data_IF_595215300394
#
_entry.id   IF_595215300394
#
_cell.length_a   1.000
_cell.length_b   1.000
_cell.length_c   1.000
_cell.angle_alpha   90.00
_cell.angle_beta   90.00
_cell.angle_gamma   90.00
#
_symmetry.space_group_name_H-M   'P 1'
#
loop_
_entity.id
_entity.type
_entity.pdbx_description
1 polymer ?
#
# COMPACT_ATOMS: atom_id res chain seq x y z
N UNK A 1 10.34 15.63 7.11
CA UNK A 1 9.21 15.96 7.32
C UNK A 1 8.81 16.54 6.43
N UNK A 2 8.10 16.92 4.88
CA UNK A 2 7.97 17.63 3.79
C UNK A 2 7.54 18.97 4.24
N UNK A 3 8.15 20.16 3.90
CA UNK A 3 8.04 21.20 4.02
C UNK A 3 6.88 22.14 4.20
N UNK A 4 6.22 21.27 3.41
CA UNK A 4 4.51 22.32 3.37
C UNK A 4 4.12 22.02 4.70
N UNK A 5 4.32 21.15 5.71
CA UNK A 5 3.89 20.75 6.59
C UNK A 5 4.43 22.00 8.02
N UNK A 6 5.85 22.30 7.90
CA UNK A 6 6.15 23.46 8.65
C UNK A 6 5.85 24.93 8.51
N UNK A 7 5.21 25.23 7.10
CA UNK A 7 4.65 26.46 6.89
C UNK A 7 3.24 26.44 7.41
N UNK A 8 2.69 25.20 8.03
CA UNK A 8 1.67 25.51 8.43
C UNK A 8 1.81 26.06 10.41
N UNK A 9 3.27 25.81 10.90
CA UNK A 9 3.56 26.55 11.85
C UNK A 9 3.58 27.98 12.57
N UNK A 10 3.16 28.88 11.49
CA UNK A 10 3.91 30.25 11.81
C UNK A 10 2.77 30.77 12.01
N UNK A 11 1.52 30.56 11.83
CA UNK A 11 -0.35 31.44 12.09
C UNK A 11 -1.21 30.74 13.06
N UNK A 12 -0.50 30.99 14.52
CA UNK A 12 -1.55 31.27 15.43
C UNK A 12 -2.64 30.68 15.95
N UNK A 13 -2.75 29.40 15.46
CA UNK A 13 -3.96 28.49 15.35
C UNK A 13 -3.92 27.88 16.58
N UNK A 14 -5.00 27.59 17.23
CA UNK A 14 -4.66 26.53 18.49
C UNK A 14 -4.09 25.49 18.26
N UNK A 15 -3.38 25.64 19.30
CA UNK A 15 -2.51 23.87 19.10
C UNK A 15 -3.12 22.67 19.49
N UNK A 16 -4.60 22.45 20.32
CA UNK A 16 -4.94 21.04 20.28
C UNK A 16 -5.59 20.62 18.31
N UNK A 17 -6.19 22.13 18.09
CA UNK A 17 -7.10 22.01 16.37
C UNK A 17 -5.80 21.30 15.80
N UNK A 18 -4.33 21.93 15.92
CA UNK A 18 -3.17 21.36 14.76
C UNK A 18 -3.11 19.95 15.18
N UNK A 19 -3.20 19.12 16.92
CA UNK A 19 -2.84 17.81 17.25
C UNK A 19 -3.29 16.99 15.95
N UNK A 20 -4.94 17.59 16.37
CA UNK A 20 -6.57 16.59 15.79
C UNK A 20 -6.21 16.83 13.94
N UNK A 21 -5.91 17.80 13.64
CA UNK A 21 -5.08 17.67 11.91
C UNK A 21 -4.23 16.90 11.61
N UNK A 22 -3.66 17.06 12.58
CA UNK A 22 -2.48 16.23 11.93
C UNK A 22 -2.36 14.69 12.18
N UNK A 23 -2.93 14.33 13.33
CA UNK A 23 -3.50 12.91 13.18
C UNK A 23 -4.65 12.41 12.56
N UNK A 24 -5.68 12.80 12.22
CA UNK A 24 -6.20 13.18 11.07
C UNK A 24 -5.73 12.49 9.41
N UNK A 25 -4.62 13.49 9.46
CA UNK A 25 -3.51 13.28 8.37
C UNK A 25 -3.23 12.44 8.48
N UNK A 26 -2.41 11.87 9.07
CA UNK A 26 -1.82 10.72 8.97
C UNK A 26 -2.41 9.53 8.77
N UNK A 27 -3.91 9.40 9.65
CA UNK A 27 -4.67 8.49 10.16
C UNK A 27 -5.02 8.37 8.34
N UNK A 28 -5.44 9.11 7.56
CA UNK A 28 -6.12 8.89 6.09
C UNK A 28 -4.69 8.70 5.22
N UNK A 29 -3.84 8.94 5.32
CA UNK A 29 -2.18 8.26 4.91
C UNK A 29 -1.93 7.71 5.21
N UNK A 30 -1.72 7.06 6.05
CA UNK A 30 -1.76 5.01 6.35
C UNK A 30 -2.74 4.09 5.76
N UNK A 31 -4.18 4.57 6.15
CA UNK A 31 -5.68 3.93 5.08
C UNK A 31 -5.36 4.16 3.54
N UNK A 32 -4.87 5.35 3.19
CA UNK A 32 -4.47 5.68 1.71
C UNK A 32 -3.19 4.52 1.62
N UNK A 33 -2.35 4.25 1.81
CA UNK A 33 -0.94 3.47 1.97
C UNK A 33 -1.45 2.21 1.65
N UNK A 34 -2.43 1.67 3.13
CA UNK A 34 -2.66 0.51 3.38
C UNK A 34 -3.54 -0.19 2.21
N UNK A 35 -4.64 0.71 1.82
CA UNK A 35 -5.35 0.56 0.33
C UNK A 35 -4.50 0.09 -0.96
N UNK A 36 -3.50 0.85 -0.97
CA UNK A 36 -2.85 1.04 -2.73
C UNK A 36 -2.03 -0.54 -2.27
N UNK A 37 -1.64 -0.29 -0.91
CA UNK A 37 -0.61 -1.89 -0.65
C UNK A 37 -1.24 -2.88 -1.26
N UNK A 38 -2.79 -3.30 -0.09
CA UNK A 38 -3.87 -4.45 -0.32
C UNK A 38 -4.11 -4.67 -1.80
N UNK A 39 -4.81 -3.58 -2.94
CA UNK A 39 -4.84 -3.50 -4.52
C UNK A 39 -3.64 -4.01 -5.05
N UNK A 40 -2.03 -3.75 -4.72
CA UNK A 40 -1.08 -4.35 -5.54
C UNK A 40 -1.02 -5.62 -5.10
N UNK A 41 -1.26 -6.39 -3.84
CA UNK A 41 -1.34 -7.63 -3.39
C UNK A 41 -2.50 -8.69 -4.17
N UNK A 42 -3.32 -8.00 -4.04
CA UNK A 42 -4.26 -8.43 -4.94
C UNK A 42 -4.35 -8.35 -6.45
N UNK A 43 -3.61 -7.87 -7.38
CA UNK A 43 -3.67 -7.94 -8.54
C UNK A 43 -2.09 -8.68 -8.84
N UNK A 44 -1.03 -8.64 -7.85
CA UNK A 44 -0.31 -9.96 -7.99
C UNK A 44 -0.49 -10.89 -7.83
N UNK A 45 -1.63 -11.60 -7.34
CA UNK A 45 -2.12 -12.92 -6.89
C UNK A 45 -3.19 -13.11 -8.06
N UNK A 46 -4.25 -12.71 -8.58
CA UNK A 46 -4.87 -12.32 -9.97
C UNK A 46 -4.21 -13.03 -10.71
N UNK A 47 -2.94 -12.01 -11.43
CA UNK A 47 -1.95 -11.96 -12.49
C UNK A 47 -1.24 -13.32 -12.01
N UNK A 48 -0.94 -13.60 -10.88
CA UNK A 48 -0.25 -14.73 -11.07
C UNK A 48 -0.58 -16.31 -11.03
N UNK A 49 -1.98 -16.29 -11.14
CA UNK A 49 -3.15 -17.45 -10.96
C UNK A 49 -3.24 -17.62 -12.25
N UNK A 50 -3.69 -16.56 -13.32
CA UNK A 50 -3.58 -16.81 -14.50
C UNK A 50 -2.96 -16.82 -15.02
N UNK A 51 -1.68 -16.47 -15.08
CA UNK A 51 -0.48 -17.25 -15.53
C UNK A 51 -0.03 -18.29 -15.62
N UNK A 52 -0.14 -18.41 -14.38
CA UNK A 52 0.23 -20.45 -13.59
C UNK A 52 -0.97 -21.21 -14.64
N UNK A 53 -2.31 -20.73 -14.83
CA UNK A 53 -3.24 -21.24 -15.38
C UNK A 53 -3.38 -21.68 -17.04
N UNK A 54 -2.66 -20.08 -17.66
CA UNK A 54 -2.69 -20.08 -19.06
C UNK A 54 -0.95 -20.76 -19.87
N UNK A 55 0.19 -20.39 -19.10
CA UNK A 55 1.37 -21.25 -19.42
C UNK A 55 1.66 -22.07 -18.41
N UNK A 56 1.68 -23.31 -18.32
CA UNK A 56 2.34 -24.50 -17.67
C UNK A 56 3.46 -24.68 -17.06
N UNK A 57 4.35 -24.47 -18.03
CA UNK A 57 5.84 -24.37 -18.21
C UNK A 57 6.15 -23.32 -17.15
N UNK A 58 5.40 -22.32 -17.22
CA UNK A 58 6.36 -20.61 -15.87
C UNK A 58 5.84 -21.20 -14.66
N UNK A 59 4.91 -21.89 -14.12
CA UNK A 59 3.65 -22.07 -13.24
C UNK A 59 4.93 -22.31 -11.59
N UNK A 60 6.01 -22.90 -12.17
CA UNK A 60 7.30 -22.94 -10.86
C UNK A 60 7.53 -21.31 -10.61
N UNK A 61 8.01 -20.86 -12.22
CA UNK A 61 8.55 -19.07 -11.73
C UNK A 61 7.75 -18.27 -11.48
N UNK A 62 6.61 -18.38 -11.97
CA UNK A 62 5.36 -17.49 -11.41
C UNK A 62 5.30 -17.96 -9.50
N UNK A 63 4.89 -19.28 -9.41
CA UNK A 63 4.59 -19.33 -7.58
C UNK A 63 6.11 -18.42 -7.11
N UNK A 64 7.33 -18.68 -7.84
CA UNK A 64 8.44 -18.67 -6.90
C UNK A 64 8.42 -16.82 -6.64
N UNK A 65 8.33 -16.01 -8.24
CA UNK A 65 7.85 -14.41 -7.94
C UNK A 65 6.82 -14.04 -7.33
N UNK A 66 5.63 -14.42 -7.32
CA UNK A 66 4.44 -14.49 -5.66
C UNK A 66 4.89 -14.66 -4.78
N UNK A 67 5.47 -15.78 -4.21
CA UNK A 67 5.88 -16.05 -3.22
C UNK A 67 7.33 -15.10 -1.99
N UNK A 68 7.90 -14.51 -3.12
CA UNK A 68 9.00 -13.34 -2.89
C UNK A 68 8.50 -12.26 -3.08
N UNK A 69 7.20 -12.17 -3.51
CA UNK A 69 6.62 -10.92 -3.11
C UNK A 69 5.29 -10.51 -1.97
N UNK A 70 5.38 -11.77 -1.57
CA UNK A 70 4.92 -11.94 -0.14
C UNK A 70 3.22 -12.16 -0.64
N UNK A 71 3.12 -13.36 -1.42
CA UNK A 71 1.94 -13.98 -1.92
C UNK A 71 2.10 -15.31 -1.95
N UNK A 72 0.59 -15.86 -2.32
CA UNK A 72 0.36 -17.13 -2.34
C UNK A 72 -0.62 -17.83 -3.85
N UNK A 73 -0.09 -18.51 -4.25
CA UNK A 73 -1.03 -18.97 -5.65
C UNK A 73 -1.09 -20.35 -4.79
N UNK A 74 -2.10 -20.44 -4.40
CA UNK A 74 -3.30 -21.11 -4.24
C UNK A 74 -3.60 -22.35 -5.12
N UNK A 75 -3.08 -23.62 -5.43
CA UNK A 75 -3.13 -23.86 -7.01
C UNK A 75 -4.53 -24.63 -6.93
#
# INVERSE_FOLDING_TARGET
>A
LPLEIIQYVENSRNPDIYTREFVELVMRYNQQQKGRSDAYAQFRDILGREMASAIPDLREDVRKVVESSGGQISG
#
